data_IF_416819512185
#
_entry.id   IF_416819512185
#
_cell.length_a   1.000
_cell.length_b   1.000
_cell.length_c   1.000
_cell.angle_alpha   90.00
_cell.angle_beta   90.00
_cell.angle_gamma   90.00
#
_symmetry.space_group_name_H-M   'P 1'
#
loop_
_entity.id
_entity.type
_entity.pdbx_description
1 polymer ?
#
# COMPACT_ATOMS: atom_id res chain seq x y z
N UNK A 1 7.44 -34.12 -25.52
CA UNK A 1 8.81 -32.93 -26.11
C UNK A 1 9.12 -31.79 -25.50
N UNK A 2 10.74 -31.89 -26.17
CA UNK A 2 11.75 -31.26 -25.30
C UNK A 2 11.78 -29.70 -24.88
N UNK A 3 11.86 -29.55 -24.01
CA UNK A 3 11.89 -28.28 -23.45
C UNK A 3 12.88 -27.90 -24.49
N UNK A 4 12.97 -26.57 -24.53
CA UNK A 4 14.54 -25.42 -25.26
C UNK A 4 13.87 -25.04 -24.70
N UNK A 5 15.57 -23.76 -24.63
CA UNK A 5 16.02 -22.22 -23.93
C UNK A 5 15.97 -21.97 -25.47
N UNK A 6 15.95 -19.95 -25.42
CA UNK A 6 16.26 -20.09 -26.72
C UNK A 6 17.35 -18.62 -26.48
N UNK A 7 17.86 -18.16 -26.96
CA UNK A 7 18.68 -16.95 -26.65
C UNK A 7 18.31 -15.93 -27.46
N UNK A 8 17.81 -14.65 -27.30
CA UNK A 8 16.91 -13.55 -28.12
C UNK A 8 18.25 -12.55 -27.98
N UNK A 9 18.38 -12.01 -29.11
CA UNK A 9 19.07 -10.54 -28.79
C UNK A 9 18.91 -9.39 -29.77
N UNK A 10 17.55 -10.00 -30.76
CA UNK A 10 16.86 -8.74 -31.73
C UNK A 10 15.53 -9.05 -31.35
N UNK A 11 14.90 -7.97 -31.58
CA UNK A 11 13.00 -7.56 -31.47
C UNK A 11 12.11 -9.32 -32.22
N UNK A 12 12.57 -9.19 -33.34
CA UNK A 12 12.22 -10.71 -34.47
C UNK A 12 12.81 -11.71 -33.75
N UNK A 13 13.67 -12.22 -33.42
CA UNK A 13 14.36 -13.29 -32.66
C UNK A 13 12.90 -13.48 -31.18
N UNK A 14 13.14 -12.51 -30.49
CA UNK A 14 11.79 -12.26 -29.54
C UNK A 14 10.91 -12.81 -29.94
N UNK A 15 10.35 -11.99 -30.86
CA UNK A 15 8.86 -12.34 -31.42
C UNK A 15 8.68 -13.81 -32.06
N UNK A 16 9.52 -13.87 -32.26
CA UNK A 16 9.19 -15.96 -33.66
C UNK A 16 9.49 -16.95 -32.56
N UNK A 17 10.62 -16.52 -31.29
CA UNK A 17 10.55 -17.34 -29.90
C UNK A 17 9.01 -17.38 -29.35
N UNK A 18 8.70 -16.50 -29.16
CA UNK A 18 7.35 -16.27 -28.22
C UNK A 18 6.46 -17.10 -28.83
N UNK A 19 6.31 -16.92 -29.91
CA UNK A 19 5.33 -17.81 -31.11
C UNK A 19 5.77 -19.01 -31.21
N UNK A 20 6.60 -20.08 -30.65
CA UNK A 20 6.88 -21.52 -30.68
C UNK A 20 6.74 -21.74 -29.24
N UNK A 21 5.46 -22.74 -29.13
CA UNK A 21 4.95 -23.26 -28.23
C UNK A 21 6.30 -24.43 -27.84
N UNK A 22 7.14 -24.77 -28.38
CA UNK A 22 8.12 -25.52 -27.83
C UNK A 22 9.61 -24.80 -26.97
N UNK A 23 9.74 -23.42 -27.42
CA UNK A 23 10.32 -22.37 -26.44
C UNK A 23 9.91 -22.42 -25.12
N UNK A 24 10.24 -22.83 -23.82
CA UNK A 24 9.79 -22.87 -22.29
C UNK A 24 10.55 -21.54 -22.05
N UNK A 25 12.02 -21.29 -22.58
CA UNK A 25 12.93 -20.04 -21.73
C UNK A 25 13.50 -18.71 -22.73
N UNK A 26 12.98 -17.57 -22.75
CA UNK A 26 13.55 -16.96 -23.70
C UNK A 26 14.70 -15.90 -22.99
N UNK A 27 15.84 -16.46 -23.16
CA UNK A 27 16.70 -16.02 -22.63
C UNK A 27 17.57 -14.28 -23.42
N UNK A 28 17.14 -13.28 -22.48
CA UNK A 28 17.28 -11.28 -23.29
C UNK A 28 18.69 -11.04 -23.16
N UNK A 29 19.42 -10.77 -24.17
CA UNK A 29 20.96 -10.84 -24.24
C UNK A 29 21.22 -9.62 -24.65
N UNK A 30 20.01 -8.54 -24.61
CA UNK A 30 20.29 -6.98 -25.38
C UNK A 30 19.10 -6.26 -24.45
N UNK A 31 19.08 -5.49 -25.50
CA UNK A 31 18.48 -4.03 -24.66
C UNK A 31 17.42 -4.10 -26.03
N UNK A 32 16.24 -4.60 -26.40
CA UNK A 32 15.29 -4.59 -27.63
C UNK A 32 14.08 -3.21 -27.45
N UNK A 33 14.23 -2.89 -28.62
CA UNK A 33 13.20 -1.97 -28.51
C UNK A 33 11.85 -2.19 -29.56
N UNK A 34 11.34 -1.10 -29.81
CA UNK A 34 9.70 -0.77 -30.34
C UNK A 34 9.39 -1.97 -29.98
N UNK A 35 9.03 -2.48 -29.01
CA UNK A 35 8.21 -4.07 -28.96
C UNK A 35 6.80 -4.08 -29.14
N UNK A 36 6.01 -4.62 -29.41
CA UNK A 36 4.53 -5.08 -29.56
C UNK A 36 3.63 -5.35 -28.18
N UNK A 37 3.28 -5.21 -27.50
CA UNK A 37 2.45 -6.04 -26.40
C UNK A 37 2.56 -7.37 -26.40
N UNK A 38 3.63 -8.35 -25.96
CA UNK A 38 4.12 -9.65 -25.87
C UNK A 38 3.02 -10.25 -24.61
N UNK A 39 2.74 -11.00 -25.21
CA UNK A 39 1.96 -12.44 -24.53
C UNK A 39 2.50 -13.80 -24.64
N UNK A 40 2.69 -14.51 -23.38
CA UNK A 40 3.30 -14.78 -23.09
C UNK A 40 2.12 -16.59 -22.90
N UNK A 41 3.17 -17.43 -23.61
CA UNK A 41 2.53 -18.86 -23.63
C UNK A 41 2.38 -19.31 -22.22
N UNK A 42 1.59 -20.78 -22.26
CA UNK A 42 1.43 -21.47 -20.28
C UNK A 42 2.90 -21.83 -20.76
N UNK A 43 3.78 -21.73 -19.23
CA UNK A 43 4.74 -22.59 -18.87
C UNK A 43 5.86 -21.59 -19.87
N UNK A 44 5.89 -20.71 -20.53
CA UNK A 44 6.99 -19.86 -20.89
C UNK A 44 7.48 -19.13 -19.73
N UNK A 45 8.71 -18.82 -20.02
CA UNK A 45 9.23 -17.76 -19.20
C UNK A 45 10.00 -16.51 -19.88
N UNK A 46 10.48 -15.29 -19.13
CA UNK A 46 11.51 -14.36 -19.84
C UNK A 46 12.22 -14.56 -18.60
N UNK A 47 14.12 -14.95 -19.26
CA UNK A 47 14.92 -14.37 -18.49
C UNK A 47 15.92 -13.47 -18.79
N UNK A 48 16.18 -12.47 -18.45
CA UNK A 48 17.21 -11.33 -18.75
C UNK A 48 18.97 -11.97 -18.46
N UNK A 49 19.75 -12.22 -19.64
CA UNK A 49 21.21 -12.49 -19.05
C UNK A 49 21.95 -12.23 -18.77
N UNK A 50 21.58 -10.81 -18.80
CA UNK A 50 22.69 -9.38 -18.24
C UNK A 50 21.69 -8.45 -17.35
N UNK A 51 22.11 -8.10 -16.67
CA UNK A 51 21.99 -6.41 -16.02
C UNK A 51 21.62 -5.82 -16.32
N UNK A 52 21.79 -5.76 -17.95
CA UNK A 52 21.36 -4.75 -18.61
C UNK A 52 20.10 -5.14 -19.68
N UNK A 53 19.95 -6.28 -19.58
CA UNK A 53 18.50 -6.84 -20.42
C UNK A 53 17.58 -5.77 -19.98
N UNK A 54 16.62 -5.95 -20.92
CA UNK A 54 15.82 -5.30 -21.22
C UNK A 54 14.34 -4.94 -22.47
N UNK A 55 13.28 -4.89 -21.93
CA UNK A 55 11.98 -5.08 -22.82
C UNK A 55 12.01 -3.71 -22.83
N UNK A 56 12.11 -2.83 -24.58
CA UNK A 56 11.24 -1.57 -24.11
C UNK A 56 10.27 -1.45 -25.30
N UNK A 57 8.94 -1.59 -24.78
CA UNK A 57 7.65 -1.39 -25.84
C UNK A 57 7.87 0.14 -26.40
N UNK A 58 6.74 -0.35 -27.37
CA UNK A 58 6.21 1.39 -28.33
C UNK A 58 5.56 1.89 -27.47
N UNK A 59 5.14 3.69 -27.77
CA UNK A 59 4.74 4.15 -26.41
C UNK A 59 3.14 3.78 -26.42
N UNK A 60 2.45 2.96 -27.00
CA UNK A 60 0.84 2.78 -27.48
C UNK A 60 0.62 1.91 -26.52
N UNK A 61 1.82 0.83 -26.29
CA UNK A 61 1.84 -0.56 -26.21
C UNK A 61 2.10 -0.94 -24.50
N UNK A 62 1.11 -1.49 -24.16
CA UNK A 62 1.57 -2.60 -22.73
C UNK A 62 2.48 -3.23 -22.87
N UNK A 63 3.14 -4.10 -21.51
CA UNK A 63 4.32 -4.54 -21.56
C UNK A 63 3.83 -6.19 -22.01
N UNK A 64 4.54 -6.64 -20.94
CA UNK A 64 4.42 -8.55 -20.61
C UNK A 64 2.46 -8.59 -19.90
N UNK A 65 2.30 -9.59 -20.94
CA UNK A 65 1.28 -10.29 -20.80
C UNK A 65 1.30 -11.81 -20.70
N UNK A 66 1.17 -12.01 -19.01
CA UNK A 66 1.21 -13.33 -18.94
C UNK A 66 0.03 -14.02 -18.93
N UNK A 67 -0.17 -15.69 -18.77
CA UNK A 67 -1.19 -16.76 -19.74
C UNK A 67 -1.22 -17.34 -18.16
N UNK A 68 -0.52 -18.50 -18.24
CA UNK A 68 -0.27 -19.50 -16.71
C UNK A 68 1.18 -20.00 -16.70
N UNK A 69 1.40 -20.38 -15.41
CA UNK A 69 3.12 -20.67 -15.14
C UNK A 69 3.98 -20.20 -15.74
N UNK A 70 3.95 -19.16 -15.73
CA UNK A 70 5.02 -17.82 -16.55
C UNK A 70 6.35 -17.40 -15.47
N UNK A 71 7.11 -17.64 -15.72
CA UNK A 71 8.33 -16.69 -14.90
C UNK A 71 8.58 -15.52 -15.79
N UNK A 72 9.33 -14.71 -14.99
CA UNK A 72 9.59 -13.67 -15.18
C UNK A 72 10.91 -13.18 -14.24
N UNK A 73 12.18 -13.34 -14.81
CA UNK A 73 13.19 -13.02 -14.34
C UNK A 73 14.58 -11.72 -14.68
N UNK A 74 15.08 -11.35 -13.86
CA UNK A 74 16.69 -10.56 -14.23
C UNK A 74 15.95 -9.73 -15.45
N UNK A 75 15.29 -8.87 -15.68
CA UNK A 75 15.03 -7.90 -16.88
C UNK A 75 14.13 -6.82 -16.25
N UNK A 76 14.58 -5.93 -17.13
CA UNK A 76 14.08 -4.55 -17.27
C UNK A 76 12.90 -4.52 -18.15
N UNK A 77 11.70 -3.87 -17.84
CA UNK A 77 10.44 -3.82 -18.83
C UNK A 77 10.15 -2.46 -18.67
N UNK A 78 10.06 -1.79 -20.10
CA UNK A 78 10.02 -0.62 -20.05
C UNK A 78 9.08 0.28 -21.12
N UNK A 79 7.42 0.55 -20.30
CA UNK A 79 6.36 1.11 -21.02
C UNK A 79 6.45 2.66 -20.56
N UNK A 80 5.06 3.21 -21.40
CA UNK A 80 4.87 4.64 -20.76
C UNK A 80 4.72 4.49 -19.49
N UNK A 81 4.24 5.47 -19.16
CA UNK A 81 4.04 5.76 -17.60
C UNK A 81 2.32 5.35 -16.79
N UNK A 82 1.60 5.86 -17.91
CA UNK A 82 0.69 5.51 -18.01
C UNK A 82 -0.08 3.77 -18.49
N UNK A 83 0.80 3.15 -18.98
CA UNK A 83 0.60 1.97 -19.40
C UNK A 83 1.18 0.41 -18.22
N UNK A 84 0.45 -0.31 -18.28
CA UNK A 84 0.88 -1.96 -18.11
C UNK A 84 2.06 -1.99 -18.71
N UNK A 85 3.21 -2.32 -17.83
CA UNK A 85 4.65 -3.16 -18.23
C UNK A 85 4.41 -4.41 -17.66
N UNK A 86 3.89 -5.18 -16.91
CA UNK A 86 3.12 -6.21 -16.77
C UNK A 86 1.85 -6.19 -16.47
N UNK A 87 1.05 -7.25 -17.07
CA UNK A 87 -0.40 -7.93 -16.27
C UNK A 87 -0.54 -9.21 -16.81
N UNK A 88 -1.81 -10.37 -16.46
CA UNK A 88 -2.04 -11.07 -16.64
C UNK A 88 -3.13 -11.31 -17.83
N UNK A 89 -3.40 -11.85 -18.49
CA UNK A 89 -4.63 -12.24 -19.36
C UNK A 89 -5.85 -13.26 -18.32
N UNK A 90 -6.78 -12.76 -18.05
CA UNK A 90 -8.12 -12.58 -17.24
C UNK A 90 -9.02 -13.76 -18.35
N UNK A 91 -8.80 -13.94 -19.55
CA UNK A 91 -9.40 -15.48 -20.06
C UNK A 91 -8.81 -16.25 -19.53
N UNK A 92 -7.93 -16.47 -18.82
CA UNK A 92 -7.84 -17.92 -18.06
C UNK A 92 -8.24 -18.23 -17.32
N UNK A 93 -8.52 -19.92 -17.18
CA UNK A 93 -9.09 -20.18 -15.82
C UNK A 93 -8.31 -20.24 -14.95
N UNK A 94 -7.08 -20.40 -14.91
CA UNK A 94 -6.01 -20.76 -13.91
C UNK A 94 -4.75 -19.75 -14.28
N UNK A 95 -4.14 -19.29 -13.32
CA UNK A 95 -2.89 -18.74 -13.21
C UNK A 95 -1.88 -19.76 -13.41
N UNK A 96 -2.19 -20.94 -12.49
CA UNK A 96 -1.26 -21.55 -12.28
C UNK A 96 -0.20 -20.86 -11.07
N UNK A 97 1.02 -21.13 -11.11
CA UNK A 97 2.48 -20.20 -10.69
C UNK A 97 2.47 -18.87 -11.68
N UNK A 98 2.50 -17.98 -11.21
CA UNK A 98 3.17 -17.28 -11.72
C UNK A 98 4.32 -16.61 -10.88
N UNK A 99 5.60 -16.22 -11.29
CA UNK A 99 6.76 -16.22 -10.93
C UNK A 99 7.51 -14.67 -11.24
N UNK A 100 8.01 -13.69 -10.75
CA UNK A 100 8.45 -12.81 -10.77
C UNK A 100 9.85 -12.06 -10.08
N UNK A 101 10.92 -12.39 -10.29
CA UNK A 101 12.61 -12.42 -9.68
C UNK A 101 13.18 -11.48 -10.00
N UNK A 102 13.71 -10.67 -9.45
CA UNK A 102 14.29 -9.27 -9.72
C UNK A 102 14.11 -8.27 -11.42
N UNK A 103 12.84 -8.52 -11.05
CA UNK A 103 12.21 -7.59 -11.94
C UNK A 103 12.25 -5.93 -11.89
N UNK A 104 12.75 -5.39 -12.75
CA UNK A 104 12.59 -3.47 -13.15
C UNK A 104 11.32 -3.30 -14.31
N UNK A 105 10.93 -2.38 -13.48
CA UNK A 105 9.15 -1.57 -14.41
C UNK A 105 9.57 0.01 -14.40
N UNK A 106 9.69 0.55 -15.72
CA UNK A 106 8.95 1.62 -15.45
C UNK A 106 6.72 1.50 -16.46
N UNK A 107 6.49 1.81 -15.71
CA UNK A 107 4.63 1.62 -16.16
C UNK A 107 4.71 0.36 -14.90
N UNK A 108 3.30 0.70 -14.77
CA UNK A 108 2.39 -0.07 -13.78
C UNK A 108 2.57 -1.53 -13.90
N UNK A 109 2.61 -2.27 -12.41
CA UNK A 109 2.57 -3.95 -12.55
C UNK A 109 1.00 -4.40 -11.86
N UNK A 110 0.09 -5.03 -12.59
CA UNK A 110 -1.35 -5.25 -12.39
C UNK A 110 -1.88 -6.66 -13.00
N UNK A 111 -1.95 -7.62 -11.69
CA UNK A 111 -2.11 -8.95 -11.50
C UNK A 111 -3.85 -8.96 -10.87
N UNK A 112 -4.69 -9.24 -11.77
CA UNK A 112 -6.48 -9.55 -11.55
C UNK A 112 -6.54 -11.12 -11.75
N UNK A 113 -7.04 -11.43 -10.56
CA UNK A 113 -8.33 -12.50 -10.40
C UNK A 113 -9.67 -11.86 -11.19
N UNK A 114 -9.92 -12.03 -12.24
CA UNK A 114 -10.86 -11.12 -12.63
C UNK A 114 -11.67 -11.79 -13.97
N UNK A 115 -12.56 -11.64 -14.55
CA UNK A 115 -13.69 -12.90 -15.40
C UNK A 115 -13.56 -14.03 -15.33
N UNK A 116 -11.93 -15.06 -15.79
CA UNK A 116 -12.62 -16.44 -15.84
C UNK A 116 -11.26 -16.56 -15.22
N UNK A 117 -10.81 -15.98 -14.46
CA UNK A 117 -9.29 -16.52 -13.55
C UNK A 117 -10.20 -17.01 -12.15
N UNK A 118 -10.04 -18.33 -11.81
CA UNK A 118 -10.96 -19.13 -11.02
C UNK A 118 -9.78 -19.67 -9.58
N UNK A 119 -8.31 -19.46 -10.04
CA UNK A 119 -6.71 -19.85 -9.19
C UNK A 119 -6.00 -18.98 -9.34
N UNK A 120 -4.76 -19.48 -8.97
CA UNK A 120 -3.31 -18.94 -9.19
C UNK A 120 -2.50 -18.77 -7.26
N UNK A 121 -1.57 -18.97 -7.84
CA UNK A 121 -0.32 -18.31 -6.98
C UNK A 121 0.54 -17.70 -7.40
N UNK A 122 0.75 -16.33 -6.88
CA UNK A 122 1.64 -15.34 -7.13
C UNK A 122 3.14 -15.27 -6.73
N UNK A 123 3.99 -15.52 -6.95
CA UNK A 123 5.11 -15.13 -6.27
C UNK A 123 6.36 -14.32 -6.73
N UNK A 124 6.35 -13.23 -5.84
CA UNK A 124 7.48 -12.18 -6.39
C UNK A 124 8.49 -12.00 -5.48
N UNK A 125 9.54 -11.90 -5.96
CA UNK A 125 10.99 -11.45 -5.50
C UNK A 125 11.78 -10.10 -6.10
N UNK A 126 11.88 -9.25 -5.10
CA UNK A 126 12.50 -8.09 -5.77
C UNK A 126 12.05 -7.02 -6.81
N UNK A 127 10.67 -7.09 -6.87
CA UNK A 127 10.27 -5.85 -8.02
C UNK A 127 10.48 -4.51 -7.35
N UNK A 128 11.04 -3.85 -8.12
CA UNK A 128 10.81 -2.42 -8.64
C UNK A 128 10.57 -1.66 -9.47
N UNK A 129 8.91 -0.89 -9.15
CA UNK A 129 8.69 -0.13 -10.19
C UNK A 129 9.28 1.90 -9.60
N UNK A 130 9.66 2.04 -10.82
CA UNK A 130 10.64 3.11 -10.74
C UNK A 130 9.64 4.34 -11.28
N UNK A 131 8.91 4.03 -11.93
CA UNK A 131 7.69 5.08 -12.69
C UNK A 131 6.88 4.43 -13.05
N UNK A 132 5.25 5.07 -12.27
CA UNK A 132 3.79 4.49 -13.15
C UNK A 132 2.99 5.82 -12.83
N UNK A 133 1.91 5.59 -13.47
CA UNK A 133 1.00 6.58 -13.43
C UNK A 133 -0.82 5.72 -13.42
N UNK A 134 -1.30 5.57 -12.30
CA UNK A 134 -2.40 4.87 -12.56
C UNK A 134 -3.53 5.66 -12.18
N UNK A 135 -3.47 7.07 -12.09
CA UNK A 135 -4.72 7.98 -11.64
C UNK A 135 -6.32 7.78 -12.61
N UNK A 136 -5.60 7.53 -13.65
CA UNK A 136 -6.58 7.07 -14.67
C UNK A 136 -7.37 5.79 -15.05
N UNK A 137 -6.65 4.78 -13.71
CA UNK A 137 -7.58 3.84 -13.62
C UNK A 137 -9.13 4.00 -12.92
N UNK A 138 -9.95 3.48 -13.84
CA UNK A 138 -11.44 3.54 -13.70
C UNK A 138 -11.98 3.13 -12.52
N UNK A 139 -11.63 1.36 -12.21
CA UNK A 139 -11.90 0.71 -11.48
C UNK A 139 -10.90 0.98 -10.46
N UNK A 140 -12.37 1.30 -8.82
CA UNK A 140 -11.42 1.69 -7.76
C UNK A 140 -12.52 0.87 -6.37
N UNK A 141 -11.94 -0.06 -5.65
CA UNK A 141 -12.86 -0.11 -4.48
C UNK A 141 -13.39 1.01 -3.60
N UNK A 142 -14.91 0.72 -3.40
CA UNK A 142 -15.39 1.55 -2.86
C UNK A 142 -15.44 0.88 -1.38
N UNK A 143 -15.15 1.80 -0.16
CA UNK A 143 -15.68 1.59 1.25
C UNK A 143 -15.72 2.55 2.14
N UNK A 144 -16.32 2.86 3.54
CA UNK A 144 -16.55 3.81 3.86
C UNK A 144 -16.67 5.40 3.05
N UNK A 145 -17.07 5.63 2.31
CA UNK A 145 -17.58 6.88 2.22
C UNK A 145 -16.63 7.64 1.00
N UNK A 146 -15.70 6.51 0.46
CA UNK A 146 -14.64 6.77 -0.51
C UNK A 146 -14.23 5.83 -1.48
N UNK A 147 -13.54 6.42 -2.69
CA UNK A 147 -13.26 5.11 -3.54
C UNK A 147 -11.26 5.31 -3.36
N UNK A 148 -10.68 4.18 -3.78
CA UNK A 148 -9.39 4.44 -3.63
C UNK A 148 -8.98 4.40 -4.97
N UNK A 149 -7.85 4.93 -5.49
CA UNK A 149 -7.12 4.46 -6.89
C UNK A 149 -5.89 3.36 -6.22
N UNK A 150 -5.93 2.78 -7.79
CA UNK A 150 -5.21 1.55 -7.79
C UNK A 150 -3.24 1.91 -7.42
N UNK A 151 -2.85 0.81 -6.88
CA UNK A 151 -1.48 1.09 -6.82
C UNK A 151 -0.42 0.80 -8.27
N UNK A 152 0.37 1.58 -8.13
CA UNK A 152 1.66 0.97 -9.35
C UNK A 152 2.07 -0.89 -9.07
N UNK A 153 1.87 -0.90 -8.05
CA UNK A 153 1.88 -2.36 -8.06
C UNK A 153 0.25 -2.69 -7.31
N UNK A 154 -0.22 -3.79 -8.37
CA UNK A 154 -2.00 -3.78 -8.19
C UNK A 154 -1.81 -5.55 -7.81
N UNK A 155 -2.35 -6.00 -6.77
CA UNK A 155 -2.71 -7.42 -6.91
C UNK A 155 -4.03 -7.70 -6.48
N UNK A 156 -5.15 -7.92 -6.98
CA UNK A 156 -6.55 -7.49 -6.87
C UNK A 156 -7.31 -8.89 -7.27
N UNK A 157 -7.68 -9.70 -6.22
CA UNK A 157 -8.72 -10.55 -6.93
C UNK A 157 -10.35 -9.79 -6.95
N UNK A 158 -10.55 -9.82 -8.09
CA UNK A 158 -12.07 -9.22 -8.01
C UNK A 158 -13.08 -10.11 -8.54
N UNK A 159 -13.16 -10.99 -8.15
CA UNK A 159 -14.07 -12.43 -8.43
C UNK A 159 -15.21 -12.35 -7.75
N UNK A 160 -15.86 -12.23 -8.59
CA UNK A 160 -17.43 -12.32 -7.34
C UNK A 160 -18.07 -13.05 -6.95
N UNK A 161 -17.59 -14.75 -7.08
CA UNK A 161 -17.25 -16.21 -6.31
C UNK A 161 -16.49 -15.84 -4.79
N UNK A 162 -16.87 -15.69 -4.00
CA UNK A 162 -16.44 -15.77 -2.70
C UNK A 162 -15.54 -17.24 -2.60
N UNK A 163 -15.79 -18.18 -3.11
CA UNK A 163 -14.78 -19.54 -3.51
C UNK A 163 -13.71 -19.48 -3.86
N UNK A 164 -13.85 -18.13 -4.81
CA UNK A 164 -12.31 -18.12 -5.73
C UNK A 164 -11.32 -17.79 -4.47
N UNK A 165 -9.69 -18.29 -4.59
CA UNK A 165 -9.06 -17.89 -3.50
C UNK A 165 -7.63 -18.03 -4.58
N UNK A 166 -7.17 -16.15 -4.29
CA UNK A 166 -5.55 -16.32 -5.11
C UNK A 166 -4.70 -16.32 -4.10
N UNK A 167 -3.62 -17.04 -4.41
CA UNK A 167 -2.68 -16.90 -3.11
C UNK A 167 -1.33 -16.30 -3.67
N UNK A 168 -0.38 -15.54 -2.33
CA UNK A 168 0.13 -14.74 -2.78
C UNK A 168 1.87 -14.78 -1.85
N UNK A 169 3.04 -14.66 -2.20
CA UNK A 169 3.84 -14.29 -1.09
C UNK A 169 4.94 -13.10 -2.13
N UNK A 170 4.68 -12.08 -1.36
CA UNK A 170 4.99 -11.20 -2.12
C UNK A 170 6.13 -10.52 -1.33
N UNK A 171 7.65 -10.25 -1.75
CA UNK A 171 8.77 -9.97 -1.15
C UNK A 171 9.46 -8.72 -2.04
N UNK A 172 10.15 -7.69 -1.02
CA UNK A 172 11.20 -6.95 -1.92
C UNK A 172 10.12 -5.99 -2.74
N UNK A 173 8.88 -5.47 -2.25
CA UNK A 173 8.70 -4.56 -3.75
C UNK A 173 9.28 -3.08 -3.29
N UNK A 174 9.37 -2.48 -4.57
CA UNK A 174 9.51 -0.93 -4.24
C UNK A 174 8.67 0.15 -5.08
N UNK A 175 8.05 1.06 -5.05
CA UNK A 175 7.44 2.03 -5.83
C UNK A 175 7.96 3.27 -5.99
N UNK A 176 8.49 4.03 -6.60
CA UNK A 176 8.78 5.23 -6.64
C UNK A 176 10.63 5.53 -6.09
N UNK A 177 10.86 7.01 -6.03
CA UNK A 177 12.02 7.15 -5.25
C UNK A 177 11.43 8.67 -4.57
N UNK A 178 12.05 9.20 -3.89
CA UNK A 178 12.21 10.45 -2.92
C UNK A 178 12.41 11.26 -4.22
N UNK A 179 11.40 12.31 -4.08
CA UNK A 179 10.97 13.39 -5.25
C UNK A 179 10.99 13.18 -6.42
N UNK A 180 10.52 11.58 -6.57
CA UNK A 180 10.19 11.52 -7.65
C UNK A 180 9.33 9.81 -7.66
N UNK A 181 8.12 10.49 -6.71
CA UNK A 181 6.59 9.31 -6.58
C UNK A 181 5.99 8.71 -7.44
N UNK A 182 5.78 7.25 -7.31
CA UNK A 182 4.22 6.74 -8.60
C UNK A 182 3.33 7.55 -8.70
N UNK A 183 2.38 8.36 -9.61
CA UNK A 183 1.14 8.54 -9.45
C UNK A 183 0.47 7.63 -9.17
N UNK A 184 -0.78 8.19 -8.09
CA UNK A 184 -1.63 6.95 -7.60
C UNK A 184 -1.05 6.44 -6.23
N UNK A 185 -1.55 5.01 -6.13
CA UNK A 185 -1.11 4.52 -4.78
C UNK A 185 0.33 3.07 -5.02
N UNK A 186 1.33 3.01 -4.15
CA UNK A 186 2.09 2.55 -4.26
C UNK A 186 2.15 1.27 -4.60
N UNK A 187 1.55 0.32 -3.16
CA UNK A 187 1.53 -0.90 -3.44
C UNK A 187 -0.10 -1.29 -3.25
N UNK A 188 -0.57 -2.03 -4.01
CA UNK A 188 -2.26 -2.38 -3.59
C UNK A 188 -2.17 -3.90 -3.52
N UNK A 189 -2.84 -4.48 -2.72
CA UNK A 189 -2.80 -5.59 -2.74
C UNK A 189 -4.92 -5.85 -2.11
N UNK A 190 -6.14 -6.80 -2.87
CA UNK A 190 -7.05 -6.76 -2.55
C UNK A 190 -7.79 -7.91 -2.99
N UNK A 191 -9.09 -8.21 -1.69
CA UNK A 191 -9.90 -9.50 -2.54
C UNK A 191 -11.25 -8.14 -2.88
N UNK A 192 -12.62 -8.93 -3.63
CA UNK A 192 -13.14 -8.29 -3.77
C UNK A 192 -14.37 -8.06 -2.90
N UNK A 193 -13.85 -7.26 -1.67
CA UNK A 193 -14.53 -7.04 -0.45
C UNK A 193 -14.85 -7.95 0.40
N UNK A 194 -16.15 -8.01 1.43
CA UNK A 194 -16.38 -9.31 2.62
C UNK A 194 -16.98 -10.10 1.78
N UNK A 195 -17.80 -10.51 0.48
CA UNK A 195 -19.11 -11.33 -0.47
C UNK A 195 -17.84 -11.82 -1.44
N UNK A 196 -16.80 -11.40 -1.72
CA UNK A 196 -16.18 -11.64 -3.30
C UNK A 196 -15.20 -12.34 -2.82
N UNK A 197 -14.16 -12.57 -4.08
CA UNK A 197 -13.49 -13.38 -3.73
C UNK A 197 -12.07 -13.37 -3.12
N UNK A 198 -11.25 -13.92 -2.28
CA UNK A 198 -10.33 -13.80 -1.49
C UNK A 198 -9.02 -13.42 -2.06
N UNK A 199 -8.39 -12.70 -1.55
CA UNK A 199 -6.96 -12.60 -1.81
C UNK A 199 -6.35 -12.93 -0.30
N UNK A 200 -5.44 -14.22 -0.32
CA UNK A 200 -4.51 -14.87 1.18
C UNK A 200 -2.93 -14.31 0.37
N UNK A 201 -2.07 -13.32 1.59
CA UNK A 201 -0.94 -13.46 1.25
C UNK A 201 -0.19 -13.91 2.46
N UNK A 202 0.71 -14.62 2.25
CA UNK A 202 1.68 -15.26 3.39
C UNK A 202 2.60 -13.63 4.09
N UNK A 203 3.43 -13.40 2.94
CA UNK A 203 4.06 -12.17 3.37
C UNK A 203 4.06 -10.84 2.10
N UNK A 204 4.15 -10.05 2.96
CA UNK A 204 4.05 -8.75 1.65
C UNK A 204 4.96 -7.64 1.90
N UNK A 205 6.15 -7.72 1.81
CA UNK A 205 7.23 -7.21 2.14
C UNK A 205 8.01 -6.17 0.71
N UNK A 206 7.62 -5.27 1.59
CA UNK A 206 8.16 -3.44 0.48
C UNK A 206 9.48 -3.44 1.25
N UNK A 207 10.07 -2.72 0.48
CA UNK A 207 11.28 -2.02 0.55
C UNK A 207 11.21 -0.84 0.22
N UNK A 208 11.70 0.31 -0.52
CA UNK A 208 11.30 2.01 -0.30
C UNK A 208 9.77 2.51 -0.90
N UNK A 209 8.87 2.96 -0.63
CA UNK A 209 7.66 3.69 -1.14
C UNK A 209 7.56 4.79 -1.22
N UNK A 210 7.30 5.10 -2.00
CA UNK A 210 6.90 6.61 -2.77
C UNK A 210 5.74 7.37 -3.62
N UNK A 211 4.47 7.68 -3.36
CA UNK A 211 3.36 7.70 -3.36
C UNK A 211 3.01 8.94 -3.92
N UNK A 212 2.35 9.47 -4.59
CA UNK A 212 1.47 10.93 -5.00
C UNK A 212 -0.14 10.29 -5.73
N UNK A 213 -0.98 10.73 -5.23
CA UNK A 213 -1.90 10.86 -6.20
C UNK A 213 -2.51 11.55 -7.26
N UNK A 214 -2.08 13.23 -6.78
CA UNK A 214 -2.23 13.72 -7.20
C UNK A 214 -4.10 14.23 -7.31
N UNK A 215 -4.90 13.80 -6.04
CA UNK A 215 -5.98 14.26 -5.80
C UNK A 215 -5.95 15.35 -5.14
N UNK A 216 -7.06 15.94 -6.14
CA UNK A 216 -7.40 17.59 -6.33
C UNK A 216 -8.02 18.01 -4.74
N UNK A 217 -7.24 19.32 -4.56
CA UNK A 217 -8.15 19.86 -3.27
C UNK A 217 -9.58 20.01 -3.24
N UNK A 218 -10.72 19.75 -2.13
CA UNK A 218 -12.05 19.37 -2.28
C UNK A 218 -12.38 18.29 -2.80
N UNK A 219 -11.75 17.04 -2.55
CA UNK A 219 -12.22 15.69 -3.34
C UNK A 219 -12.03 14.74 -2.11
N UNK A 220 -13.30 15.06 -1.18
CA UNK A 220 -13.42 14.19 0.00
C UNK A 220 -13.50 12.90 0.10
N UNK A 221 -13.85 12.40 -1.18
CA UNK A 221 -14.03 11.00 -1.58
C UNK A 221 -13.42 10.12 -2.04
N UNK A 222 -12.40 10.76 -2.41
CA UNK A 222 -10.97 10.22 -2.73
C UNK A 222 -10.06 9.65 -2.07
N UNK A 223 -9.22 8.49 -2.25
CA UNK A 223 -7.81 8.25 -1.09
C UNK A 223 -7.13 7.39 -2.06
N UNK A 224 -5.92 7.43 -1.84
CA UNK A 224 -4.68 6.68 -1.75
C UNK A 224 -4.40 5.81 -0.71
N UNK A 225 -3.18 5.13 -1.19
CA UNK A 225 -2.15 4.72 0.27
C UNK A 225 -0.70 4.58 -0.64
N UNK A 226 0.47 4.48 0.16
CA UNK A 226 1.71 4.03 -0.11
C UNK A 226 1.34 2.44 0.20
N UNK A 227 0.85 2.23 1.27
CA UNK A 227 0.50 0.48 0.76
C UNK A 227 -0.77 0.42 1.53
N UNK A 228 -1.55 -0.47 0.51
CA UNK A 228 -3.11 -0.85 0.84
C UNK A 228 -3.10 -2.12 0.85
N UNK A 229 -3.66 -2.41 2.24
CA UNK A 229 -4.53 -3.84 2.25
C UNK A 229 -5.77 -3.93 2.14
N UNK A 230 -6.45 -4.05 0.85
CA UNK A 230 -8.26 -3.46 0.64
C UNK A 230 -8.97 -4.89 1.67
N UNK A 231 -10.87 -4.62 1.77
CA UNK A 231 -11.55 -5.89 1.82
C UNK A 231 -11.26 -7.66 0.66
N UNK A 232 -11.31 -7.90 1.92
CA UNK A 232 -11.21 -9.45 0.99
C UNK A 232 -9.96 -10.27 0.60
N UNK A 233 -8.72 -8.94 1.41
CA UNK A 233 -7.15 -9.85 1.58
C UNK A 233 -7.25 -10.28 3.15
N UNK A 234 -6.92 -11.10 3.42
CA UNK A 234 -6.06 -11.59 3.83
C UNK A 234 -4.21 -11.82 4.42
N UNK A 235 -3.70 -11.03 5.33
CA UNK A 235 -2.26 -10.94 5.14
C UNK A 235 -1.48 -11.26 6.38
N UNK A 236 -0.76 -12.51 6.33
CA UNK A 236 -0.02 -12.95 7.56
C UNK A 236 0.62 -12.05 8.04
N UNK A 237 1.78 -11.36 7.24
CA UNK A 237 2.52 -10.75 7.60
C UNK A 237 3.07 -9.50 6.65
N UNK A 238 2.59 -8.45 7.19
CA UNK A 238 3.41 -7.12 6.04
C UNK A 238 4.29 -6.44 6.80
N UNK A 239 5.26 -6.45 5.91
CA UNK A 239 6.53 -6.09 6.54
C UNK A 239 7.33 -4.74 5.34
N UNK A 240 6.99 -3.69 6.08
CA UNK A 240 7.97 -2.35 5.25
C UNK A 240 9.30 -2.23 5.87
N UNK A 241 10.04 -2.83 4.98
CA UNK A 241 11.42 -2.94 5.60
C UNK A 241 12.56 -0.95 5.09
N UNK A 242 11.91 -0.55 4.25
CA UNK A 242 11.79 0.65 3.67
C UNK A 242 11.04 1.83 4.25
N UNK A 243 11.30 2.71 3.81
CA UNK A 243 10.45 4.09 4.26
C UNK A 243 9.65 4.48 3.20
N UNK A 244 8.13 4.51 3.54
CA UNK A 244 6.79 4.91 3.54
C UNK A 244 6.53 6.13 3.09
N UNK A 245 6.49 7.00 2.16
CA UNK A 245 6.13 7.92 2.20
C UNK A 245 5.20 8.60 1.10
N UNK A 246 4.19 9.49 1.43
CA UNK A 246 2.97 10.09 0.36
C UNK A 246 3.39 11.47 0.47
N UNK A 247 2.88 12.34 -0.44
CA UNK A 247 2.54 13.50 -0.90
C UNK A 247 1.28 14.23 -1.16
N UNK A 248 0.38 13.42 -2.03
CA UNK A 248 -0.64 14.15 -2.17
C UNK A 248 -1.96 14.05 -1.01
N UNK A 249 -2.96 15.00 -0.92
CA UNK A 249 -4.08 15.32 -0.27
C UNK A 249 -4.90 13.94 -0.32
N UNK A 250 -5.37 13.55 1.21
CA UNK A 250 -5.88 12.16 1.36
C UNK A 250 -5.07 11.09 0.62
N UNK A 251 -3.77 11.21 0.59
CA UNK A 251 -2.89 9.97 0.52
C UNK A 251 -2.71 9.24 1.87
N UNK A 252 -3.28 8.39 2.30
CA UNK A 252 -3.00 7.26 3.32
C UNK A 252 -1.28 6.62 3.53
N UNK A 253 -0.51 6.74 4.79
CA UNK A 253 0.57 6.01 4.03
C UNK A 253 0.52 4.24 4.16
N UNK A 254 -0.22 3.80 4.98
CA UNK A 254 -0.14 2.31 5.58
C UNK A 254 -1.75 2.54 5.62
N UNK A 255 -2.64 2.01 4.86
CA UNK A 255 -4.15 1.65 5.02
C UNK A 255 -4.10 0.30 5.11
N UNK A 256 -5.43 -0.17 6.31
CA UNK A 256 -6.01 -1.35 6.32
C UNK A 256 -7.77 -1.88 6.52
N UNK A 257 -7.98 -2.20 5.21
CA UNK A 257 -9.55 -2.78 5.18
C UNK A 257 -9.45 -3.87 5.53
N UNK A 258 -8.57 -5.01 5.15
CA UNK A 258 -8.88 -6.28 5.01
C UNK A 258 -8.36 -6.44 6.33
N UNK A 259 -7.61 -7.71 6.29
CA UNK A 259 -7.35 -9.04 7.63
C UNK A 259 -5.65 -8.95 7.42
N UNK A 260 -4.89 -8.29 8.78
CA UNK A 260 -3.23 -8.36 8.79
C UNK A 260 -3.37 -8.96 9.88
N UNK A 261 -2.38 -10.53 10.27
CA UNK A 261 -1.78 -10.66 11.35
C UNK A 261 -0.99 -9.99 12.45
N UNK A 262 0.19 -9.53 10.92
CA UNK A 262 0.91 -8.67 11.93
C UNK A 262 1.36 -7.43 10.70
N UNK A 263 1.36 -6.67 11.32
CA UNK A 263 2.26 -5.42 10.36
C UNK A 263 3.24 -4.44 10.67
N UNK A 264 4.77 -4.45 10.41
CA UNK A 264 5.71 -4.06 11.08
C UNK A 264 6.57 -3.52 9.85
N UNK A 265 6.60 -1.88 10.43
CA UNK A 265 6.81 -0.78 10.10
C UNK A 265 8.52 -0.50 10.33
N UNK A 266 9.77 -0.95 9.99
CA UNK A 266 11.11 -0.97 10.48
C UNK A 266 11.59 0.30 10.38
N UNK A 267 11.45 1.13 9.18
CA UNK A 267 11.78 2.57 8.53
C UNK A 267 10.50 3.25 8.54
N UNK A 268 10.98 4.40 8.72
CA UNK A 268 10.10 5.86 8.55
C UNK A 268 8.62 5.95 7.92
N UNK A 269 7.54 6.51 8.68
CA UNK A 269 5.98 6.85 7.82
C UNK A 269 5.81 7.98 7.70
N UNK A 270 5.97 8.73 6.70
CA UNK A 270 5.98 9.77 6.13
C UNK A 270 4.91 10.29 5.20
N UNK A 271 3.78 11.20 5.84
CA UNK A 271 2.72 11.95 4.80
C UNK A 271 3.29 13.22 4.82
N UNK A 272 2.90 13.56 3.60
CA UNK A 272 3.03 15.66 3.22
C UNK A 272 1.61 16.47 3.23
N UNK A 273 1.13 15.58 2.27
CA UNK A 273 -0.03 16.11 2.17
C UNK A 273 -1.27 16.13 3.39
N UNK A 274 -2.00 17.55 3.25
CA UNK A 274 -3.71 17.60 4.13
C UNK A 274 -4.66 15.81 4.04
N UNK A 275 -5.01 15.77 5.45
CA UNK A 275 -5.75 15.11 5.51
C UNK A 275 -5.42 13.40 5.31
N UNK A 276 -4.27 13.74 5.24
CA UNK A 276 -3.05 12.05 4.94
C UNK A 276 -2.80 11.67 6.18
N UNK A 277 -2.67 10.46 6.58
CA UNK A 277 -3.16 9.51 7.75
C UNK A 277 -1.68 8.76 7.90
N UNK A 278 -0.27 8.62 8.82
CA UNK A 278 0.52 7.48 8.91
C UNK A 278 -0.18 6.20 8.73
N UNK A 279 -0.80 5.85 10.12
CA UNK A 279 -1.20 4.33 9.74
C UNK A 279 -3.04 4.77 9.72
N UNK A 280 -3.92 3.98 8.89
CA UNK A 280 -5.21 3.76 9.16
C UNK A 280 -5.66 2.72 9.33
N UNK A 281 -6.59 2.38 10.05
CA UNK A 281 -7.26 1.22 10.19
C UNK A 281 -8.55 1.32 10.19
N UNK A 282 -9.07 0.54 9.14
CA UNK A 282 -10.96 -0.34 8.94
C UNK A 282 -11.19 -1.26 8.97
N UNK A 283 -9.97 -2.29 8.91
CA UNK A 283 -10.14 -3.63 8.97
C UNK A 283 -9.85 -4.39 10.41
N UNK A 284 -9.19 -5.58 10.32
CA UNK A 284 -9.02 -6.00 11.34
C UNK A 284 -7.02 -6.51 11.33
N UNK A 285 -6.53 -5.99 12.61
CA UNK A 285 -5.06 -6.42 12.82
C UNK A 285 -4.74 -6.96 14.44
N UNK A 286 -3.96 -7.68 13.79
CA UNK A 286 -3.54 -9.01 15.39
C UNK A 286 -2.43 -7.93 15.98
N UNK A 287 -1.23 -7.34 15.55
CA UNK A 287 -0.41 -6.47 15.86
C UNK A 287 0.08 -5.91 15.12
N UNK A 288 0.40 -4.73 15.01
CA UNK A 288 1.18 -3.16 14.94
C UNK A 288 2.19 -3.02 15.21
N UNK A 289 3.06 -2.80 14.38
CA UNK A 289 4.45 -2.60 15.37
C UNK A 289 5.05 -1.33 14.13
N UNK A 290 5.16 0.11 14.90
CA UNK A 290 5.85 1.01 13.83
C UNK A 290 7.70 1.20 14.88
N UNK A 291 8.65 0.67 14.42
CA UNK A 291 9.73 0.97 14.96
C UNK A 291 10.76 1.91 14.48
N UNK A 292 10.28 2.87 13.51
CA UNK A 292 10.78 4.00 13.66
C UNK A 292 9.54 5.30 13.44
N UNK A 293 10.29 6.87 13.46
CA UNK A 293 9.04 7.80 13.47
C UNK A 293 7.79 7.42 12.44
N UNK A 294 6.19 7.49 12.94
CA UNK A 294 5.21 8.09 12.12
C UNK A 294 5.27 9.97 12.45
N UNK A 295 5.24 10.47 11.48
CA UNK A 295 5.35 11.91 11.08
C UNK A 295 4.58 12.26 9.92
N UNK A 296 3.34 13.66 10.49
CA UNK A 296 2.52 13.76 9.19
C UNK A 296 2.78 15.49 9.63
N UNK A 297 2.52 15.70 8.05
CA UNK A 297 3.02 17.12 8.03
C UNK A 297 1.47 17.99 7.82
N UNK A 298 0.39 17.75 6.77
CA UNK A 298 -0.45 18.76 6.56
C UNK A 298 -1.85 18.58 7.51
N UNK A 299 -2.57 19.71 7.31
CA UNK A 299 -4.07 19.87 7.83
C UNK A 299 -4.03 19.05 8.13
N UNK A 300 -4.89 18.42 9.32
CA UNK A 300 -5.94 17.48 9.53
C UNK A 300 -5.49 16.31 9.63
N UNK A 301 -3.90 16.19 9.58
CA UNK A 301 -3.56 15.08 8.84
C UNK A 301 -3.54 14.42 10.65
N UNK A 302 -3.53 12.93 10.58
CA UNK A 302 -2.94 11.49 11.65
C UNK A 302 -1.87 11.41 11.54
N UNK A 303 -1.17 11.05 12.35
CA UNK A 303 -0.10 9.49 13.37
C UNK A 303 -0.86 8.48 12.74
N UNK A 304 -1.91 7.85 14.04
CA UNK A 304 -2.68 6.47 13.72
C UNK A 304 -3.91 6.87 13.86
N UNK A 305 -5.10 6.37 13.19
CA UNK A 305 -6.43 6.39 13.79
C UNK A 305 -6.97 4.61 13.43
N UNK A 306 -7.82 4.79 14.22
CA UNK A 306 -8.84 3.70 14.14
C UNK A 306 -10.22 3.78 13.68
N UNK A 307 -10.79 3.74 12.21
CA UNK A 307 -11.65 4.28 12.09
C UNK A 307 -13.16 3.20 11.78
N UNK A 308 -12.80 1.70 11.94
CA UNK A 308 -13.54 0.66 11.90
C UNK A 308 -12.72 -0.24 12.19
N UNK A 309 -13.54 -1.90 12.69
CA UNK A 309 -12.98 -2.72 12.86
C UNK A 309 -11.92 -2.80 14.44
N UNK A 310 -10.84 -3.53 14.25
CA UNK A 310 -10.27 -3.82 15.76
C UNK A 310 -8.90 -4.32 15.74
N UNK A 311 -7.84 -3.47 16.32
CA UNK A 311 -6.80 -3.35 16.82
C UNK A 311 -6.51 -4.03 17.84
N UNK A 312 -5.95 -5.11 17.87
CA UNK A 312 -5.80 -6.15 19.30
C UNK A 312 -4.30 -5.49 19.95
N UNK A 313 -2.94 -5.15 19.08
CA UNK A 313 -1.84 -4.40 19.58
C UNK A 313 -1.63 -3.27 18.52
N UNK A 314 -1.30 -2.30 19.09
CA UNK A 314 -0.45 -1.73 18.53
C UNK A 314 0.98 -1.10 19.83
N UNK A 315 2.54 -1.12 18.73
CA UNK A 315 3.37 -0.81 19.33
C UNK A 315 3.88 0.67 18.10
N UNK A 316 4.36 1.52 18.70
CA UNK A 316 5.07 2.95 18.15
C UNK A 316 6.16 3.87 18.58
N UNK A 317 7.40 3.64 18.09
CA UNK A 317 8.54 4.37 18.43
C UNK A 317 8.00 5.56 19.19
N UNK A 318 7.35 6.23 17.97
CA UNK A 318 7.21 7.80 18.36
C UNK A 318 5.99 8.16 17.05
N UNK A 319 5.56 9.03 17.46
CA UNK A 319 4.22 9.74 16.64
C UNK A 319 4.49 11.67 17.23
N UNK A 320 4.77 11.76 15.78
CA UNK A 320 4.37 13.25 15.19
C UNK A 320 3.72 14.22 13.95
N UNK A 321 3.08 14.94 14.35
CA UNK A 321 2.23 15.26 13.74
C UNK A 321 1.86 16.85 13.74
N UNK A 322 1.98 17.47 12.38
CA UNK A 322 2.21 18.65 12.18
C UNK A 322 1.46 19.53 11.64
N UNK A 323 0.59 20.81 11.80
CA UNK A 323 -0.59 21.71 11.33
C UNK A 323 -1.79 21.67 11.79
N UNK A 324 -2.83 23.12 11.66
CA UNK A 324 -4.38 22.45 12.45
C UNK A 324 -4.56 21.74 12.19
N UNK A 325 -5.57 21.23 13.35
CA UNK A 325 -6.31 19.83 13.33
C UNK A 325 -5.76 18.58 13.27
N UNK A 326 -4.25 18.56 12.97
CA UNK A 326 -3.44 17.54 12.65
C UNK A 326 -3.79 16.56 14.48
N UNK A 327 -4.05 15.11 14.50
CA UNK A 327 -3.83 14.51 15.45
C UNK A 327 -3.17 13.33 15.85
N UNK A 328 -2.34 12.99 16.66
CA UNK A 328 -1.41 12.15 16.57
C UNK A 328 -2.02 10.86 16.80
N UNK A 329 -2.59 10.67 18.22
CA UNK A 329 -3.29 9.23 17.63
C UNK A 329 -4.98 9.89 18.30
N UNK A 330 -5.53 9.04 16.95
CA UNK A 330 -7.32 9.30 17.54
C UNK A 330 -7.79 7.67 16.93
N UNK A 331 -8.84 7.60 18.10
CA UNK A 331 -9.45 5.87 18.10
C UNK A 331 -10.74 6.15 18.44
N UNK A 332 -12.12 5.35 17.34
CA UNK A 332 -13.03 5.89 17.28
C UNK A 332 -13.69 3.99 17.68
N UNK A 333 -12.89 3.47 17.54
CA UNK A 333 -13.48 1.91 17.40
C UNK A 333 -12.32 1.30 18.97
N UNK A 334 -12.43 -0.18 19.09
CA UNK A 334 -12.40 -0.77 20.21
C UNK A 334 -10.73 -0.95 19.62
N UNK A 335 -9.84 -0.95 20.70
CA UNK A 335 -8.43 -1.19 20.27
C UNK A 335 -7.54 -2.02 21.66
N UNK A 336 -7.62 -3.00 21.90
CA UNK A 336 -6.38 -3.58 23.21
C UNK A 336 -5.76 -3.17 23.50
N UNK A 337 -4.60 -3.23 23.28
CA UNK A 337 -2.98 -2.13 23.56
C UNK A 337 -2.25 -1.29 22.48
N UNK A 338 -2.15 -0.27 22.93
CA UNK A 338 -1.87 0.87 22.41
C UNK A 338 -0.56 1.37 23.69
N UNK A 339 0.86 1.27 22.77
CA UNK A 339 2.17 1.52 23.37
C UNK A 339 2.92 2.60 22.17
N UNK A 340 3.00 3.51 22.73
CA UNK A 340 4.39 4.95 22.22
C UNK A 340 5.17 4.73 23.12
N UNK A 341 6.89 4.33 22.74
CA UNK A 341 7.89 4.58 23.77
C UNK A 341 8.61 5.11 23.66
N UNK A 342 8.37 6.46 22.41
CA UNK A 342 9.16 7.86 22.94
C UNK A 342 8.13 9.06 22.26
N UNK A 343 6.71 8.94 23.41
CA UNK A 343 5.80 10.05 23.38
C UNK A 343 4.78 10.32 21.77
N UNK A 344 3.94 11.00 22.31
CA UNK A 344 2.81 11.60 20.93
C UNK A 344 3.20 13.49 21.13
N UNK A 345 3.54 14.02 20.15
CA UNK A 345 3.62 15.26 19.66
C UNK A 345 3.07 16.26 18.76
N UNK A 346 2.15 16.85 19.01
CA UNK A 346 1.62 17.75 18.19
C UNK A 346 1.68 18.88 18.06
N UNK A 347 1.71 19.97 16.84
CA UNK A 347 2.12 21.05 16.38
C UNK A 347 0.74 21.38 15.57
N UNK A 348 0.73 22.49 16.22
CA UNK A 348 -1.27 23.29 15.50
C UNK A 348 -2.32 23.35 15.87
N UNK A 349 -3.09 24.43 16.06
CA UNK A 349 -4.70 24.63 16.55
C UNK A 349 -5.82 23.94 16.00
N UNK A 350 -6.96 24.71 16.18
CA UNK A 350 -7.69 23.92 15.50
C UNK A 350 -7.78 23.99 13.74
N UNK A 351 -8.23 23.39 13.27
CA UNK A 351 -8.33 23.49 11.46
C UNK A 351 -9.04 21.81 11.08
N UNK A 352 -9.32 22.42 9.25
CA UNK A 352 -10.27 21.46 9.12
C UNK A 352 -9.56 20.04 8.68
N UNK A 353 -10.37 19.10 8.82
CA UNK A 353 -9.69 17.58 8.67
C UNK A 353 -11.04 16.54 8.37
N UNK A 354 -10.60 15.71 6.87
CA UNK A 354 -11.20 14.74 6.47
C UNK A 354 -11.51 13.67 7.37
N UNK A 355 -12.84 12.82 8.09
CA UNK A 355 -13.14 12.26 8.70
C UNK A 355 -14.04 11.22 7.55
N UNK A 356 -13.94 10.00 7.49
CA UNK A 356 -14.82 9.37 6.56
C UNK A 356 -15.17 9.90 5.21
N UNK A 357 -14.53 10.97 4.54
CA UNK A 357 -15.57 11.35 3.36
C UNK A 357 -16.08 12.53 4.10
N UNK A 358 -16.26 13.33 4.95
CA UNK A 358 -16.72 14.39 5.58
C UNK A 358 -15.94 15.48 6.45
N UNK A 359 -15.51 16.61 5.90
CA UNK A 359 -14.85 17.73 6.44
C UNK A 359 -15.03 17.84 7.77
N UNK A 360 -14.51 17.96 8.78
CA UNK A 360 -14.95 18.79 10.53
C UNK A 360 -13.48 19.18 10.86
N UNK A 361 -13.84 20.05 11.69
CA UNK A 361 -12.94 20.92 12.77
C UNK A 361 -12.35 20.51 13.83
N UNK A 362 -11.15 19.95 14.03
CA UNK A 362 -10.69 19.37 15.07
C UNK A 362 -9.26 19.99 15.44
N UNK A 363 -9.00 19.89 16.75
CA UNK A 363 -8.18 20.32 17.21
C UNK A 363 -6.52 19.73 17.15
N UNK A 364 -5.43 20.36 16.86
CA UNK A 364 -4.39 19.28 16.86
C UNK A 364 -3.82 19.06 17.96
N UNK A 365 -4.98 17.73 18.64
CA UNK A 365 -4.42 17.19 20.33
C UNK A 365 -3.87 15.67 19.70
N UNK A 366 -2.69 15.36 20.67
CA UNK A 366 -1.59 14.16 20.78
C UNK A 366 -2.28 12.58 20.82
N UNK A 367 -3.83 13.02 21.94
CA UNK A 367 -4.43 11.55 22.18
C UNK A 367 -5.72 12.02 22.12
N UNK A 368 -6.48 11.21 21.43
CA UNK A 368 -8.44 11.42 21.25
C UNK A 368 -8.80 9.85 21.51
N UNK A 369 -9.29 9.78 22.56
CA UNK A 369 -10.59 8.60 22.30
C UNK A 369 -11.87 9.64 21.88
N UNK A 370 -12.54 9.70 20.81
CA UNK A 370 -13.82 9.31 20.55
C UNK A 370 -14.82 8.79 21.00
N UNK A 371 -16.10 8.83 21.09
CA UNK A 371 -17.39 7.98 21.88
C UNK A 371 -17.47 6.88 20.51
N UNK A 372 -17.23 5.62 21.07
CA UNK A 372 -17.52 4.40 20.59
C UNK A 372 -16.27 3.71 20.64
N UNK A 373 -14.82 4.81 20.90
CA UNK A 373 -13.47 4.05 21.13
C UNK A 373 -13.40 3.66 22.35
N UNK A 374 -12.88 2.75 22.09
CA UNK A 374 -12.50 2.02 23.77
C UNK A 374 -11.29 1.50 23.45
N UNK A 375 -10.19 1.37 25.09
CA UNK A 375 -8.83 0.48 24.70
C UNK A 375 -8.69 0.04 26.27
N UNK A 376 -8.63 -1.36 26.18
CA UNK A 376 -8.12 -1.77 27.54
C UNK A 376 -6.98 -1.66 27.65
N UNK A 377 -5.32 -1.06 27.37
CA UNK A 377 -4.38 -0.35 27.55
C UNK A 377 -4.08 0.44 26.56
N UNK A 378 -3.55 1.80 27.26
CA UNK A 378 -2.75 2.71 26.66
C UNK A 378 -1.44 2.93 27.36
N UNK A 379 -0.22 3.19 26.81
CA UNK A 379 1.16 3.03 27.96
C UNK A 379 1.76 4.34 26.57
N UNK A 380 1.62 5.40 26.87
CA UNK A 380 2.74 6.50 26.63
C UNK A 380 4.07 7.39 27.44
N UNK A 381 4.88 6.54 26.51
CA UNK A 381 6.50 6.68 27.95
C UNK A 381 6.35 8.34 26.81
N UNK A 382 7.46 9.15 27.50
CA UNK A 382 7.70 10.65 27.32
C UNK A 382 6.86 11.44 26.66
N UNK A 383 5.63 10.78 27.25
CA UNK A 383 4.28 11.98 27.81
C UNK A 383 3.44 12.30 26.54
N UNK A 384 2.39 13.07 26.57
CA UNK A 384 1.84 13.62 25.65
C UNK A 384 2.12 15.51 25.22
N UNK A 385 2.38 15.52 24.03
CA UNK A 385 2.60 17.21 24.05
C UNK A 385 1.46 17.61 23.05
N UNK A 386 0.90 18.86 23.35
CA UNK A 386 0.95 19.69 22.68
C UNK A 386 0.95 20.59 22.19
N UNK A 387 1.86 21.60 21.23
CA UNK A 387 1.88 23.05 21.41
C UNK A 387 1.16 24.31 20.69
N UNK A 388 -0.15 23.80 20.46
CA UNK A 388 -1.34 24.66 19.81
C UNK A 388 -1.96 25.28 21.25
N UNK A 389 -1.85 26.48 20.87
CA UNK A 389 -2.42 27.61 21.65
C UNK A 389 -3.78 26.71 22.25
N UNK A 390 -4.33 26.63 23.18
CA UNK A 390 -5.77 26.19 23.56
C UNK A 390 -5.79 24.70 23.31
N UNK A 391 -4.85 24.12 22.99
CA UNK A 391 -4.85 22.89 22.79
C UNK A 391 -4.67 21.97 23.92
N UNK A 392 -5.82 20.95 24.22
CA UNK A 392 -5.60 20.21 25.01
C UNK A 392 -4.77 18.97 24.38
N UNK A 393 -4.01 18.46 24.98
CA UNK A 393 -2.38 16.88 24.67
C UNK A 393 -3.80 15.81 24.54
N UNK A 394 -4.92 15.74 25.49
CA UNK A 394 -5.28 14.79 25.88
C UNK A 394 -7.12 14.75 25.59
N UNK A 395 -7.52 13.77 25.03
CA UNK A 395 -9.36 13.90 24.83
C UNK A 395 -9.62 12.79 24.91
N UNK A 396 -10.51 12.39 26.06
CA UNK A 396 -10.80 10.68 26.42
C UNK A 396 -12.70 11.40 26.84
N UNK A 397 -13.42 10.72 25.63
CA UNK A 397 -14.67 11.12 25.32
C UNK A 397 -15.04 9.10 25.28
N UNK A 398 -14.18 8.78 24.92
CA UNK A 398 -14.35 7.13 25.39
C UNK A 398 -13.50 6.23 26.61
N UNK A 399 -13.93 4.77 27.10
CA UNK A 399 -13.35 4.01 28.43
C UNK A 399 -12.36 3.63 27.77
N UNK A 400 -11.27 3.83 28.84
CA UNK A 400 -9.71 3.16 28.86
C UNK A 400 -10.08 2.45 30.25
N UNK A 401 -9.80 0.89 29.90
CA UNK A 401 -9.13 0.41 31.39
C UNK A 401 -8.15 0.73 32.58
N UNK A 402 -7.25 1.11 30.88
CA UNK A 402 -6.00 1.21 32.17
C UNK A 402 -5.20 2.35 31.02
N UNK A 403 -4.76 3.46 31.91
CA UNK A 403 -4.12 4.68 31.15
C UNK A 403 -2.73 5.12 32.08
N UNK A 404 -1.78 4.95 31.05
CA UNK A 404 -0.37 5.26 31.98
C UNK A 404 0.38 6.02 30.73
N UNK A 405 0.62 7.37 31.21
CA UNK A 405 1.55 8.38 30.66
C UNK A 405 2.64 8.99 31.47
N UNK A 406 3.83 8.51 30.97
CA UNK A 406 4.97 8.70 31.63
C UNK A 406 5.26 10.41 31.74
N UNK A 407 5.67 10.93 32.46
CA UNK A 407 6.42 12.69 32.20
C UNK A 407 5.18 13.44 32.04
N UNK A 408 3.57 12.72 32.68
CA UNK A 408 2.85 14.22 32.25
C UNK A 408 2.00 14.55 30.85
N UNK A 409 1.16 14.95 31.22
CA UNK A 409 0.59 16.42 29.95
C UNK A 409 1.10 17.10 29.81
N UNK A 410 1.99 17.41 28.65
CA UNK A 410 1.50 19.29 28.61
C UNK A 410 1.28 19.91 26.91
N UNK A 411 0.42 20.75 27.68
CA UNK A 411 -0.51 21.49 26.55
C UNK A 411 0.21 22.80 26.56
N UNK A 412 0.02 24.02 26.07
CA UNK A 412 0.17 25.51 26.08
C UNK A 412 -0.95 25.88 26.08
N UNK A 413 -1.65 25.50 27.30
CA UNK A 413 -3.00 26.74 27.31
C UNK A 413 -4.21 25.31 28.64
N UNK A 414 -4.05 26.23 29.80
CA UNK A 414 -4.93 26.12 30.90
C UNK A 414 -5.30 24.62 31.43
N UNK A 415 -4.76 24.52 32.79
CA UNK A 415 -5.72 23.53 34.02
C UNK A 415 -6.25 25.09 34.33
N UNK A 416 -7.53 24.63 33.78
CA UNK A 416 -8.82 25.55 34.43
C UNK A 416 -9.27 24.15 35.89
N UNK A 417 -8.37 23.59 36.74
CA UNK A 417 -9.12 23.26 37.77
C UNK A 417 -10.01 23.48 38.89
N UNK A 418 -11.27 23.23 38.41
CA UNK A 418 -12.29 23.99 39.25
C UNK A 418 -13.26 22.78 39.58
#
# INVERSE_FOLDING_TARGET
MIARDCNVSTTQELLAAVADDRVRTLIVNAVLSELPTIRLSAGQGICGATSTAALCFAADQDGLQLSADNTVEGVELSVAADRRALFNDTAVEQLGRLVLRNVRTRGAVQLLALDRVSAGHIEIENLDIAVADVRTCSARPKGYGVEVIQGAFTLWNQHADPSVTITADLVGLSAGRAGAPVRGSGIFVGGAGEEGGRLMVRRLETAAVYSDAGIAPGTPDRISSGVFVVSGAFVDAVRNRGPVTTYGANDMVLDNWGIVDRWIAEEKVTSHGPSGIGFVNFGRIGQLEGNAPVETFGQGARGFNVYAGTVAKAVFERIVTHADGAVGVQISQPVGEITVRRGIETFGGTGDSLVKGVVVKLPATALSIKPGGTARRISVACGLVAHGRGVQSLELLGPVDTLQIAQGLLGEGGFDGA
#
